data_IF_309030541416
#
_entry.id   IF_309030541416
#
_cell.length_a   1.000
_cell.length_b   1.000
_cell.length_c   1.000
_cell.angle_alpha   90.00
_cell.angle_beta   90.00
_cell.angle_gamma   90.00
#
_symmetry.space_group_name_H-M   'P 1'
#
loop_
_entity.id
_entity.type
_entity.pdbx_description
1 polymer ?
#
# COMPACT_ATOMS: atom_id res chain seq x y z
N UNK A 1 40.95 56.80 -41.72
CA UNK A 1 40.76 55.10 -40.58
C UNK A 1 39.98 55.18 -39.72
N UNK A 2 39.43 54.02 -39.63
CA UNK A 2 37.87 54.01 -38.66
C UNK A 2 37.90 53.63 -37.57
N UNK A 3 37.50 54.10 -36.65
CA UNK A 3 37.50 54.17 -34.86
C UNK A 3 36.19 53.02 -34.75
N UNK A 4 37.12 51.43 -34.36
CA UNK A 4 35.62 50.95 -33.54
C UNK A 4 35.29 51.50 -32.25
N UNK A 5 34.24 51.79 -31.84
CA UNK A 5 34.08 52.14 -30.88
C UNK A 5 34.02 51.01 -29.97
N UNK A 6 35.10 51.55 -28.38
CA UNK A 6 35.16 50.82 -27.38
C UNK A 6 33.75 50.46 -26.68
N UNK A 7 33.56 49.13 -27.00
CA UNK A 7 32.19 48.78 -25.86
C UNK A 7 32.93 48.93 -24.42
N UNK A 8 32.04 50.21 -23.49
CA UNK A 8 31.96 50.18 -22.09
C UNK A 8 31.81 49.41 -21.64
N UNK A 9 32.09 48.30 -21.05
CA UNK A 9 31.55 47.04 -19.42
C UNK A 9 30.98 48.10 -18.74
N UNK A 10 29.54 48.24 -18.66
CA UNK A 10 29.17 49.05 -17.51
C UNK A 10 29.28 47.67 -16.37
N UNK A 11 29.86 47.94 -15.20
CA UNK A 11 29.94 47.52 -13.78
C UNK A 11 28.59 47.20 -13.29
N UNK A 12 28.33 46.41 -12.67
CA UNK A 12 27.38 46.08 -12.04
C UNK A 12 26.97 46.49 -10.91
N UNK A 13 25.86 47.34 -10.48
CA UNK A 13 25.54 48.04 -9.26
C UNK A 13 25.30 46.94 -8.29
N UNK A 14 25.43 47.61 -6.73
CA UNK A 14 25.68 46.83 -5.77
C UNK A 14 24.31 46.45 -5.53
N UNK A 15 23.50 47.05 -5.70
CA UNK A 15 21.99 47.34 -5.34
C UNK A 15 21.24 46.11 -6.73
N UNK A 16 21.66 45.80 -7.71
CA UNK A 16 21.21 44.57 -8.50
C UNK A 16 22.15 43.40 -8.18
N UNK A 17 23.17 43.21 -7.87
CA UNK A 17 23.41 42.22 -7.22
C UNK A 17 22.40 41.92 -5.38
N UNK A 18 22.19 43.03 -5.07
CA UNK A 18 21.18 42.43 -3.75
C UNK A 18 19.96 41.96 -4.32
N UNK A 19 19.47 42.94 -5.17
CA UNK A 19 18.29 42.14 -6.15
C UNK A 19 18.50 40.54 -6.74
N UNK A 20 19.09 40.60 -7.55
CA UNK A 20 19.68 38.95 -8.14
C UNK A 20 19.96 37.87 -6.93
N UNK A 21 20.35 38.17 -6.47
CA UNK A 21 20.77 37.17 -4.57
C UNK A 21 18.89 36.94 -4.09
N UNK A 22 18.68 37.99 -3.95
CA UNK A 22 16.79 37.85 -3.62
C UNK A 22 16.20 36.99 -3.86
N UNK A 23 16.38 37.07 -5.53
CA UNK A 23 15.22 36.50 -6.59
C UNK A 23 15.78 34.79 -6.67
N UNK A 24 17.15 35.24 -6.86
CA UNK A 24 17.82 33.59 -6.66
C UNK A 24 17.42 32.73 -5.17
N UNK A 25 17.46 33.08 -4.17
CA UNK A 25 17.04 32.61 -2.86
C UNK A 25 15.76 32.41 -2.71
N UNK A 26 15.11 33.16 -3.45
CA UNK A 26 13.62 32.51 -3.53
C UNK A 26 13.17 31.55 -4.36
N UNK A 27 14.37 31.46 -5.21
CA UNK A 27 13.95 30.42 -6.83
C UNK A 27 14.23 28.85 -5.97
N UNK A 28 15.58 28.88 -5.37
CA UNK A 28 15.87 28.03 -4.50
C UNK A 28 15.13 27.44 -3.25
N UNK A 29 14.58 28.28 -2.76
CA UNK A 29 13.28 27.73 -1.14
C UNK A 29 12.31 26.77 -2.34
N UNK A 30 11.47 27.77 -3.50
CA UNK A 30 10.98 26.94 -4.35
C UNK A 30 11.28 25.83 -4.78
N UNK A 31 12.59 25.74 -5.23
CA UNK A 31 12.87 24.36 -5.92
C UNK A 31 13.28 23.01 -4.46
N UNK A 32 13.40 23.35 -3.43
CA UNK A 32 13.75 22.83 -2.07
C UNK A 32 12.71 22.10 -1.72
N UNK A 33 11.48 23.05 -1.95
CA UNK A 33 9.99 22.54 -1.65
C UNK A 33 9.73 21.60 -2.24
N UNK A 34 9.85 21.61 -3.50
CA UNK A 34 9.31 20.73 -5.17
C UNK A 34 10.30 19.35 -4.59
N UNK A 35 11.48 19.51 -4.71
CA UNK A 35 12.51 18.10 -3.86
C UNK A 35 11.58 17.77 -2.44
N UNK A 36 11.23 17.70 -2.27
CA UNK A 36 11.24 17.50 -1.01
C UNK A 36 9.66 16.54 -1.14
N UNK A 37 8.56 17.33 -1.69
CA UNK A 37 7.71 16.23 -2.23
C UNK A 37 7.67 15.59 -3.57
N UNK A 38 8.72 15.85 -4.24
CA UNK A 38 9.03 14.65 -4.73
C UNK A 38 9.87 13.07 -4.11
N UNK A 39 10.33 13.36 -3.46
CA UNK A 39 11.17 12.07 -2.14
C UNK A 39 9.70 11.83 -1.72
N UNK A 40 9.07 12.57 -0.71
CA UNK A 40 7.94 11.82 -0.37
C UNK A 40 6.98 11.12 -0.66
N UNK A 41 6.59 11.54 -2.18
CA UNK A 41 5.73 11.21 -3.41
C UNK A 41 6.57 9.68 -3.76
N UNK A 42 8.17 9.90 -4.01
CA UNK A 42 8.61 8.52 -4.71
C UNK A 42 8.67 7.63 -3.54
N UNK A 43 8.46 8.19 -2.63
CA UNK A 43 9.03 6.84 -1.22
C UNK A 43 7.44 6.20 -0.76
N UNK A 44 6.24 6.71 -1.27
CA UNK A 44 5.00 6.70 -0.82
C UNK A 44 4.80 5.41 -2.52
N UNK A 45 5.43 6.11 -3.22
CA UNK A 45 5.13 5.11 -4.84
C UNK A 45 5.68 3.70 -4.44
N UNK A 46 7.14 3.72 -3.75
CA UNK A 46 7.66 2.43 -3.52
C UNK A 46 7.07 1.75 -1.84
N UNK A 47 6.43 2.23 -1.24
CA UNK A 47 5.79 1.32 -0.55
C UNK A 47 4.28 0.81 -1.01
N UNK A 48 3.59 1.34 -1.89
CA UNK A 48 2.40 0.46 -2.83
C UNK A 48 2.75 -0.21 -3.40
N UNK A 49 4.03 -0.31 -3.89
CA UNK A 49 4.81 -1.31 -4.61
C UNK A 49 4.93 -2.09 -4.28
N UNK A 50 5.71 -2.64 -3.37
CA UNK A 50 5.81 -3.27 -2.25
C UNK A 50 4.67 -4.15 -1.75
N UNK A 51 3.41 -3.14 -1.13
CA UNK A 51 2.44 -3.75 -0.77
C UNK A 51 1.75 -4.41 -2.11
N UNK A 52 1.64 -4.06 -3.30
CA UNK A 52 0.96 -4.59 -4.13
C UNK A 52 1.77 -5.90 -4.49
N UNK A 53 2.62 -6.00 -4.33
CA UNK A 53 3.84 -7.43 -4.33
C UNK A 53 3.72 -8.13 -3.30
N UNK A 54 3.66 -7.98 -2.01
CA UNK A 54 2.91 -8.54 -1.25
C UNK A 54 1.71 -9.61 -0.69
N UNK A 55 0.26 -8.32 -1.58
CA UNK A 55 -0.82 -9.00 -1.72
C UNK A 55 -1.01 -9.53 -2.83
N UNK A 56 0.00 -9.61 -4.11
CA UNK A 56 -0.17 -10.13 -5.21
C UNK A 56 0.34 -12.23 -4.67
N UNK A 57 1.55 -12.30 -3.85
CA UNK A 57 2.33 -13.44 -3.56
C UNK A 57 1.21 -13.71 -2.54
N UNK A 58 0.27 -13.15 -1.82
CA UNK A 58 -0.66 -14.06 -1.13
C UNK A 58 -1.66 -14.13 -1.77
N UNK A 59 -2.38 -13.57 -2.55
CA UNK A 59 -3.29 -14.34 -3.68
C UNK A 59 -2.77 -15.18 -4.63
N UNK A 60 -1.51 -15.44 -5.07
CA UNK A 60 -1.20 -16.92 -5.81
C UNK A 60 -1.14 -17.60 -4.55
N UNK A 61 -0.75 -17.76 -3.27
CA UNK A 61 -0.42 -19.10 -2.20
C UNK A 61 -1.93 -19.33 -2.39
N UNK A 62 -2.68 -18.42 -2.18
CA UNK A 62 -4.55 -18.77 -2.03
C UNK A 62 -4.33 -19.58 -2.83
N UNK A 63 -4.48 -19.13 -4.01
CA UNK A 63 -4.68 -19.89 -5.32
C UNK A 63 -4.30 -21.82 -5.26
N UNK A 64 -2.88 -22.07 -4.62
CA UNK A 64 -2.43 -22.88 -4.80
C UNK A 64 -2.65 -23.67 -3.64
N UNK A 65 -3.28 -23.08 -2.72
CA UNK A 65 -3.92 -24.31 -1.41
C UNK A 65 -5.59 -24.66 -1.71
N UNK A 66 -5.48 -25.63 -0.80
CA UNK A 66 -6.51 -26.35 -0.93
C UNK A 66 -7.64 -25.74 -0.79
N UNK A 67 -9.23 -26.36 -1.20
CA UNK A 67 -10.07 -25.81 -0.78
C UNK A 67 -10.61 -25.40 0.21
N UNK A 68 -10.52 -26.54 1.10
CA UNK A 68 -10.96 -26.75 2.28
C UNK A 68 -9.54 -26.80 3.52
N UNK A 69 -8.96 -25.61 3.26
CA UNK A 69 -7.99 -25.27 4.15
C UNK A 69 -8.37 -24.59 4.97
N UNK A 70 -7.65 -24.75 6.30
CA UNK A 70 -8.31 -24.21 7.20
C UNK A 70 -8.15 -22.61 7.75
N UNK A 71 -7.29 -21.99 7.10
CA UNK A 71 -7.28 -20.90 6.57
C UNK A 71 -8.48 -20.39 5.61
N UNK A 72 -9.17 -20.71 5.31
CA UNK A 72 -10.35 -20.50 4.26
C UNK A 72 -11.72 -20.42 5.01
N UNK A 73 -11.76 -20.76 5.91
CA UNK A 73 -12.69 -20.91 7.11
C UNK A 73 -13.46 -19.54 7.28
N UNK A 74 -15.09 -19.54 7.24
CA UNK A 74 -15.30 -18.40 7.49
C UNK A 74 -15.94 -18.43 8.91
N UNK A 75 -15.28 -17.97 9.75
CA UNK A 75 -15.27 -18.51 11.51
C UNK A 75 -16.32 -18.06 12.18
N UNK A 76 -16.80 -16.76 11.73
CA UNK A 76 -18.16 -16.24 12.45
C UNK A 76 -19.73 -16.63 11.96
N UNK A 77 -19.39 -17.30 10.74
CA UNK A 77 -20.65 -17.90 9.70
C UNK A 77 -21.50 -16.61 8.96
N UNK A 78 -20.68 -15.20 9.34
CA UNK A 78 -21.62 -14.05 8.90
C UNK A 78 -21.61 -13.64 7.08
N UNK A 79 -20.85 -14.76 6.28
CA UNK A 79 -21.18 -15.09 4.71
C UNK A 79 -20.20 -13.51 4.09
N UNK A 80 -21.19 -13.13 3.38
CA UNK A 80 -20.69 -11.76 2.43
C UNK A 80 -21.04 -10.52 3.70
N UNK A 81 -21.20 -10.43 4.69
CA UNK A 81 -21.27 -9.27 5.46
C UNK A 81 -20.11 -9.09 6.04
N UNK A 82 -19.77 -9.90 6.58
CA UNK A 82 -18.00 -10.12 7.49
C UNK A 82 -16.89 -9.49 6.28
N UNK A 83 -17.14 -9.40 4.97
CA UNK A 83 -16.16 -9.49 4.14
C UNK A 83 -15.48 -7.97 4.33
N UNK A 84 -15.78 -7.06 5.00
CA UNK A 84 -15.18 -5.88 5.31
C UNK A 84 -15.24 -5.87 7.02
N UNK A 85 -15.26 -6.82 7.81
CA UNK A 85 -14.84 -6.93 9.17
C UNK A 85 -13.21 -6.58 9.35
N UNK A 86 -12.99 -5.56 10.63
CA UNK A 86 -12.11 -5.13 10.75
C UNK A 86 -11.15 -4.02 9.88
N UNK A 87 -11.64 -4.00 8.89
CA UNK A 87 -11.31 -3.29 8.03
C UNK A 87 -11.39 -1.34 8.81
N UNK A 88 -10.90 -0.57 8.34
CA UNK A 88 -10.35 0.73 9.16
C UNK A 88 -11.94 1.32 8.49
N UNK A 89 -12.30 2.28 9.41
CA UNK A 89 -13.77 2.79 8.88
C UNK A 89 -13.67 4.78 8.52
N UNK A 90 -14.26 5.23 8.59
CA UNK A 90 -14.03 6.64 8.42
C UNK A 90 -14.28 7.39 10.08
N UNK A 91 -12.93 7.38 10.68
CA UNK A 91 -12.74 8.20 11.86
C UNK A 91 -11.72 7.36 12.90
N UNK A 92 -11.67 5.97 12.13
CA UNK A 92 -10.69 5.19 12.65
C UNK A 92 -9.31 4.43 11.80
N UNK A 93 -8.33 5.40 12.35
CA UNK A 93 -7.07 5.31 11.39
C UNK A 93 -6.22 4.13 10.93
N UNK A 94 -6.98 3.24 11.93
CA UNK A 94 -6.19 1.81 11.97
C UNK A 94 -7.07 0.58 11.85
N UNK A 95 -6.61 -0.11 11.40
CA UNK A 95 -7.62 -1.25 10.73
C UNK A 95 -7.65 -2.16 12.56
N UNK A 96 -8.85 -2.88 12.48
CA UNK A 96 -9.14 -3.84 13.69
C UNK A 96 -9.30 -5.47 13.07
N UNK A 97 -8.15 -6.04 13.45
CA UNK A 97 -7.71 -7.14 12.43
C UNK A 97 -8.67 -8.39 13.25
N UNK A 98 -8.26 -7.96 14.58
CA UNK A 98 -9.32 -8.40 15.60
C UNK A 98 -10.35 -9.09 15.34
N UNK A 99 -11.35 -8.54 14.32
CA UNK A 99 -12.77 -8.89 14.38
C UNK A 99 -12.73 -10.03 12.85
N UNK A 100 -11.21 -10.13 11.85
CA UNK A 100 -11.58 -10.95 10.61
C UNK A 100 -11.28 -11.78 10.89
N UNK A 101 -11.79 -13.10 10.29
CA UNK A 101 -11.85 -14.33 10.14
C UNK A 101 -10.51 -15.03 10.25
N UNK A 102 -9.64 -14.04 9.55
CA UNK A 102 -8.23 -14.95 9.42
C UNK A 102 -6.88 -13.92 9.55
N UNK A 103 -7.39 -13.48 11.02
CA UNK A 103 -6.10 -12.62 11.82
C UNK A 103 -5.60 -13.74 12.79
N UNK A 104 -3.97 -13.61 12.40
CA UNK A 104 -2.92 -14.13 13.48
C UNK A 104 -3.37 -15.68 13.86
N UNK A 105 -2.66 -16.05 12.68
CA UNK A 105 -2.29 -17.88 12.93
C UNK A 105 -1.52 -18.17 12.27
N UNK A 106 -0.64 -19.12 11.90
CA UNK A 106 0.24 -19.79 11.83
C UNK A 106 0.59 -20.32 10.45
N UNK A 107 0.75 -18.78 9.72
CA UNK A 107 0.90 -18.49 8.11
C UNK A 107 2.01 -19.22 8.07
N UNK A 108 1.90 -20.74 7.57
CA UNK A 108 3.34 -21.74 6.86
C UNK A 108 3.45 -21.12 4.84
N UNK A 109 2.70 -19.86 5.00
CA UNK A 109 3.16 -19.00 3.94
C UNK A 109 4.95 -19.06 4.03
N UNK A 110 5.53 -19.93 3.12
CA UNK A 110 7.08 -19.02 3.44
C UNK A 110 7.23 -17.58 2.91
N UNK A 111 6.93 -16.80 3.34
CA UNK A 111 7.12 -15.35 3.11
C UNK A 111 7.71 -14.93 4.97
N UNK A 112 9.51 -14.42 4.55
CA UNK A 112 10.03 -14.43 5.49
C UNK A 112 9.98 -13.13 6.13
N UNK A 113 9.89 -12.58 7.28
CA UNK A 113 8.99 -12.27 7.95
C UNK A 113 7.68 -11.93 8.21
N UNK A 114 6.66 -12.42 8.39
CA UNK A 114 5.59 -12.96 8.09
C UNK A 114 5.75 -13.02 9.67
N UNK A 115 4.66 -12.81 10.57
CA UNK A 115 4.75 -12.97 12.12
C UNK A 115 3.09 -12.24 12.41
N UNK A 116 2.38 -13.20 12.17
CA UNK A 116 1.05 -13.24 13.59
C UNK A 116 0.27 -11.77 12.97
N UNK A 117 0.17 -11.91 11.53
CA UNK A 117 -0.84 -10.58 10.94
C UNK A 117 0.45 -9.64 10.51
N UNK A 118 1.30 -10.00 11.12
CA UNK A 118 2.73 -8.09 10.70
C UNK A 118 3.34 -8.83 9.83
N UNK A 119 3.78 -8.23 8.53
CA UNK A 119 4.79 -8.46 7.97
C UNK A 119 5.74 -7.57 7.57
N UNK A 120 7.01 -8.03 7.63
CA UNK A 120 7.87 -7.40 7.63
C UNK A 120 9.42 -7.53 6.61
N UNK A 121 9.17 -6.96 5.47
CA UNK A 121 9.67 -7.00 4.29
C UNK A 121 11.52 -7.03 4.51
N UNK A 122 12.29 -6.98 3.44
CA UNK A 122 13.75 -7.54 4.23
C UNK A 122 14.68 -6.12 3.96
N UNK A 123 13.78 -5.00 4.23
CA UNK A 123 14.13 -3.24 4.20
C UNK A 123 13.85 -2.78 5.45
N UNK A 124 12.68 -3.65 5.84
CA UNK A 124 12.50 -3.73 7.30
C UNK A 124 10.74 -2.47 7.53
N UNK A 125 10.04 -2.74 5.73
CA UNK A 125 9.28 -2.22 5.78
C UNK A 125 7.78 -2.90 6.30
N UNK A 126 7.16 -2.72 7.17
CA UNK A 126 5.76 -3.42 7.94
C UNK A 126 4.90 -3.27 7.18
N UNK A 127 3.79 -4.28 6.98
CA UNK A 127 2.50 -4.20 6.64
C UNK A 127 2.13 -5.10 7.89
N UNK A 128 0.46 -4.51 7.72
CA UNK A 128 -0.48 -5.41 8.84
C UNK A 128 -1.46 -6.32 7.54
N UNK A 129 -1.27 -7.42 7.70
CA UNK A 129 -2.16 -8.04 6.85
C UNK A 129 -3.09 -9.33 7.27
N UNK A 130 -4.26 -9.46 6.45
CA UNK A 130 -5.50 -10.17 7.39
C UNK A 130 -6.21 -10.31 6.12
N UNK A 131 -7.26 -11.25 6.27
CA UNK A 131 -8.23 -11.58 5.19
C UNK A 131 -9.90 -11.85 5.58
N UNK A 132 -11.07 -12.21 4.88
CA UNK A 132 -12.09 -12.33 5.46
C UNK A 132 -12.52 -13.19 4.61
N UNK A 133 -13.40 -14.28 4.33
CA UNK A 133 -13.28 -15.34 3.91
C UNK A 133 -15.06 -15.70 4.17
N UNK A 134 -16.05 -15.54 2.99
CA UNK A 134 -17.35 -15.87 2.75
C UNK A 134 -17.86 -17.02 2.22
N UNK A 135 -18.17 -17.89 2.51
CA UNK A 135 -18.73 -19.31 1.91
C UNK A 135 -20.38 -18.59 1.12
N UNK A 136 -19.86 -19.22 -0.10
CA UNK A 136 -21.21 -18.91 -0.82
C UNK A 136 -21.68 -20.67 -1.44
N UNK A 137 -22.72 -20.51 -0.13
CA UNK A 137 -23.48 -22.15 -0.03
C UNK A 137 -24.77 -21.74 -1.17
N UNK A 138 -25.08 -23.40 -1.83
CA UNK A 138 -25.66 -23.56 -2.96
C UNK A 138 -26.86 -23.53 -2.32
N UNK A 139 -28.36 -23.51 -2.66
CA UNK A 139 -29.35 -24.37 -2.21
C UNK A 139 -29.44 -26.03 -1.71
N UNK A 140 -28.62 -26.87 -2.36
CA UNK A 140 -28.20 -27.78 -1.96
C UNK A 140 -27.54 -28.34 -0.50
N UNK A 141 -26.80 -26.81 -0.07
CA UNK A 141 -26.18 -26.98 1.05
C UNK A 141 -24.70 -27.26 1.29
N UNK A 142 -23.95 -27.39 -0.04
CA UNK A 142 -22.94 -27.60 -0.21
C UNK A 142 -22.20 -26.05 -0.64
N UNK A 143 -21.06 -25.91 -0.37
CA UNK A 143 -20.18 -24.63 -0.61
C UNK A 143 -19.52 -24.92 -1.95
N UNK A 144 -19.87 -23.90 -3.05
CA UNK A 144 -19.67 -23.76 -4.86
C UNK A 144 -18.40 -23.26 -4.25
N UNK A 145 -18.10 -21.74 -3.92
CA UNK A 145 -17.29 -20.63 -3.55
C UNK A 145 -17.27 -19.87 -2.48
N UNK A 146 -15.59 -19.94 -2.18
CA UNK A 146 -15.23 -19.21 -1.17
C UNK A 146 -14.77 -17.96 -1.90
N UNK A 147 -15.52 -16.50 -1.59
CA UNK A 147 -15.02 -15.21 -1.93
C UNK A 147 -13.77 -14.68 -0.16
N UNK A 148 -12.62 -13.94 -0.67
CA UNK A 148 -11.82 -13.82 -0.02
C UNK A 148 -11.47 -12.53 0.07
N UNK A 149 -11.70 -11.77 0.74
CA UNK A 149 -10.88 -10.40 0.83
C UNK A 149 -9.64 -9.92 1.80
N UNK A 150 -8.68 -9.73 0.93
CA UNK A 150 -7.53 -9.70 1.16
C UNK A 150 -7.74 -8.03 1.99
N UNK A 151 -6.44 -7.98 2.97
CA UNK A 151 -6.21 -6.47 3.38
C UNK A 151 -4.95 -6.43 3.78
N UNK A 152 -4.47 -4.92 3.41
CA UNK A 152 -2.82 -4.93 3.59
C UNK A 152 -2.90 -3.55 4.21
N UNK A 153 -2.41 -3.50 4.88
CA UNK A 153 -2.28 -2.01 5.68
C UNK A 153 -0.43 -1.75 6.24
N UNK A 154 -0.40 0.12 5.88
CA UNK A 154 1.12 0.43 5.76
C UNK A 154 1.05 1.53 6.77
N UNK A 155 2.14 2.12 7.34
CA UNK A 155 2.10 3.57 7.37
C UNK A 155 3.39 4.15 6.28
N UNK A 156 2.85 5.08 5.56
CA UNK A 156 3.58 6.27 4.93
C UNK A 156 4.07 7.43 5.29
N UNK A 157 4.54 8.23 4.69
CA UNK A 157 4.76 9.54 5.08
C UNK A 157 3.96 10.37 4.61
N UNK A 158 2.66 10.14 4.72
CA UNK A 158 1.58 10.85 3.96
C UNK A 158 0.17 10.32 5.05
N UNK A 159 0.74 9.68 5.77
CA UNK A 159 -0.34 8.91 6.76
C UNK A 159 -0.59 7.14 6.27
N UNK A 160 -1.95 6.54 7.17
CA UNK A 160 -2.35 5.49 7.14
C UNK A 160 -2.35 5.33 5.43
N UNK A 161 -2.44 3.92 5.05
CA UNK A 161 -2.76 3.67 3.57
C UNK A 161 -3.10 2.28 3.99
N UNK A 162 -3.73 1.56 2.98
CA UNK A 162 -4.55 0.12 3.05
C UNK A 162 -4.75 0.02 1.03
N UNK A 163 -4.32 -1.62 0.93
CA UNK A 163 -4.75 -2.15 -0.12
C UNK A 163 -5.30 -3.45 0.45
N UNK A 164 -6.60 -3.10 -0.78
CA UNK A 164 -7.79 -4.48 -0.72
C UNK A 164 -7.84 -5.43 -1.76
N UNK A 165 -7.73 -6.49 -1.55
CA UNK A 165 -7.82 -7.33 -3.17
C UNK A 165 -9.23 -8.15 -2.79
N UNK A 166 -10.00 -8.81 -3.85
CA UNK A 166 -11.01 -9.91 -3.89
C UNK A 166 -10.74 -10.64 -4.69
N UNK A 167 -10.76 -11.81 -4.04
CA UNK A 167 -10.38 -13.37 -4.81
C UNK A 167 -12.06 -14.01 -4.80
N UNK A 168 -11.88 -14.85 -5.81
CA UNK A 168 -12.83 -15.83 -5.33
C UNK A 168 -12.41 -17.54 -5.82
N UNK A 169 -12.59 -17.98 -4.72
CA UNK A 169 -11.90 -19.75 -5.04
C UNK A 169 -13.33 -20.41 -5.23
N UNK A 170 -13.21 -21.02 -6.25
CA UNK A 170 -14.02 -21.96 -6.70
C UNK A 170 -14.57 -23.48 -6.13
N UNK A 171 -15.31 -24.57 -5.82
CA UNK A 171 -14.47 -25.95 -5.27
C UNK A 171 -14.85 -26.43 -6.41
N UNK A 172 -14.16 -27.61 -6.90
CA UNK A 172 -13.97 -28.76 -8.09
C UNK A 172 -15.20 -29.59 -8.20
N UNK A 173 -16.48 -28.99 -7.98
CA UNK A 173 -18.01 -29.68 -7.95
C UNK A 173 -17.88 -30.05 -9.38
N UNK A 174 -17.60 -31.63 -9.05
CA UNK A 174 -17.76 -32.72 -10.06
C UNK A 174 -19.67 -32.41 -10.60
N UNK A 175 -20.14 -31.65 -11.77
CA UNK A 175 -21.33 -31.68 -12.81
C UNK A 175 -22.05 -33.23 -12.35
#
# INVERSE_FOLDING_TARGET
MRRYPDNQEKGFTLIETMIAILIFSIGILGVAKMQIHAIVGNSDAAWRNSANSVATAFLEDFKRMSFDDALFEDNDADGIAGLDDGRATSGTPHASPSSADQFNGTISLTYDGFNNGNLVDAIGRQYQVFWNVADNTMPSGEVASKVIRLFVYWQSQMGSRSLIMTTVKYNNVSL
#
